data_IF_545098570220
#
_entry.id   IF_545098570220
#
_cell.length_a   1.000
_cell.length_b   1.000
_cell.length_c   1.000
_cell.angle_alpha   90.00
_cell.angle_beta   90.00
_cell.angle_gamma   90.00
#
_symmetry.space_group_name_H-M   'P 1'
#
loop_
_entity.id
_entity.type
_entity.pdbx_description
1 polymer ?
#
# COMPACT_ATOMS: atom_id res chain seq x y z
N UNK A 1 10.25 -28.54 -23.43
CA UNK A 1 9.27 -28.73 -22.89
C UNK A 1 8.59 -29.97 -22.20
N UNK A 2 8.41 -29.80 -21.20
CA UNK A 2 7.89 -30.83 -20.28
C UNK A 2 6.92 -31.46 -20.22
N UNK A 3 6.79 -32.45 -21.09
CA UNK A 3 5.44 -33.03 -21.23
C UNK A 3 5.10 -33.76 -19.82
N UNK A 4 4.07 -33.01 -19.88
CA UNK A 4 2.79 -33.18 -19.26
C UNK A 4 2.06 -34.92 -19.28
N UNK A 5 1.93 -35.11 -17.99
CA UNK A 5 1.64 -36.39 -17.66
C UNK A 5 -0.08 -36.63 -17.71
N UNK A 6 -0.81 -37.56 -18.21
CA UNK A 6 -2.16 -37.16 -18.16
C UNK A 6 -2.77 -37.22 -16.85
N UNK A 7 -4.16 -36.50 -16.53
CA UNK A 7 -4.30 -36.05 -15.34
C UNK A 7 -4.78 -37.45 -14.19
N UNK A 8 -5.51 -38.96 -15.52
CA UNK A 8 -5.61 -39.90 -14.91
C UNK A 8 -4.37 -40.72 -13.90
N UNK A 9 -3.50 -40.62 -14.79
CA UNK A 9 -2.29 -41.08 -13.84
C UNK A 9 -1.85 -40.66 -13.03
N UNK A 10 -1.87 -38.97 -12.87
CA UNK A 10 -1.79 -37.97 -12.03
C UNK A 10 -2.62 -38.58 -10.48
N UNK A 11 -3.65 -38.64 -11.01
CA UNK A 11 -4.97 -39.11 -9.85
C UNK A 11 -4.44 -40.43 -9.47
N UNK A 12 -3.94 -41.40 -10.55
CA UNK A 12 -3.86 -43.33 -9.42
C UNK A 12 -2.54 -42.71 -8.65
N UNK A 13 -1.51 -42.20 -9.16
CA UNK A 13 0.07 -42.03 -8.19
C UNK A 13 -0.54 -41.39 -6.84
N UNK A 14 -1.62 -40.24 -6.74
CA UNK A 14 -2.06 -39.95 -5.41
C UNK A 14 -2.67 -40.49 -4.55
N UNK A 15 -3.98 -41.29 -5.32
CA UNK A 15 -4.44 -42.66 -4.12
C UNK A 15 -3.25 -43.25 -3.95
N UNK A 16 -2.69 -44.00 -4.89
CA UNK A 16 -1.70 -45.01 -4.10
C UNK A 16 -0.69 -44.29 -3.16
N UNK A 17 -0.19 -42.90 -3.72
CA UNK A 17 0.49 -42.29 -2.20
C UNK A 17 0.01 -42.70 -0.87
N UNK A 18 -1.12 -42.33 -0.59
CA UNK A 18 -2.23 -42.83 0.90
C UNK A 18 -1.86 -44.12 0.79
N UNK A 19 -1.79 -45.03 0.30
CA UNK A 19 -1.72 -46.26 0.76
C UNK A 19 -0.52 -47.37 0.60
N UNK A 20 0.51 -46.21 0.20
CA UNK A 20 1.86 -46.85 -0.40
C UNK A 20 2.70 -45.85 0.00
N UNK A 21 3.53 -45.13 0.86
CA UNK A 21 4.12 -44.35 1.09
C UNK A 21 6.01 -44.31 0.64
N UNK A 22 6.01 -45.53 -0.03
CA UNK A 22 6.71 -45.76 -0.80
C UNK A 22 6.66 -45.02 -2.12
N UNK A 23 7.42 -44.20 -3.10
CA UNK A 23 7.71 -43.94 -4.75
C UNK A 23 7.90 -45.39 -5.40
N UNK A 24 9.01 -45.89 -4.60
CA UNK A 24 9.30 -47.40 -5.58
C UNK A 24 8.07 -48.41 -5.69
N UNK A 25 7.64 -48.39 -4.30
CA UNK A 25 6.14 -49.79 -4.29
C UNK A 25 5.30 -48.84 -5.78
N UNK A 26 5.16 -48.25 -5.65
CA UNK A 26 4.05 -46.95 -6.44
C UNK A 26 4.51 -47.35 -8.15
N UNK A 27 6.04 -47.35 -8.08
CA UNK A 27 6.34 -47.71 -9.46
C UNK A 27 5.70 -48.78 -9.76
N UNK A 28 6.55 -50.04 -9.02
CA UNK A 28 6.19 -51.79 -9.12
C UNK A 28 4.63 -51.98 -9.56
N UNK A 29 3.92 -51.39 -8.77
CA UNK A 29 2.31 -51.21 -8.84
C UNK A 29 1.76 -50.71 -10.15
N UNK A 30 1.94 -49.91 -10.66
CA UNK A 30 1.57 -49.00 -12.08
C UNK A 30 2.44 -49.99 -13.20
N UNK A 31 3.67 -50.36 -12.90
CA UNK A 31 4.25 -51.13 -13.63
C UNK A 31 3.87 -52.38 -13.95
N UNK A 32 3.19 -53.35 -12.88
CA UNK A 32 2.51 -54.93 -12.78
C UNK A 32 1.06 -54.24 -13.55
N UNK A 33 0.51 -52.84 -13.89
CA UNK A 33 -0.54 -52.66 -14.01
C UNK A 33 -0.12 -51.97 -15.59
N UNK A 34 0.63 -52.25 -15.93
CA UNK A 34 0.97 -51.93 -17.60
C UNK A 34 1.41 -50.65 -17.82
N UNK A 35 1.43 -49.42 -16.59
CA UNK A 35 1.21 -48.45 -17.12
C UNK A 35 2.77 -48.10 -16.80
N UNK A 36 3.72 -47.49 -18.15
CA UNK A 36 4.94 -47.10 -17.38
C UNK A 36 5.33 -46.22 -17.01
N UNK A 37 5.64 -45.77 -15.78
CA UNK A 37 6.18 -43.80 -15.41
C UNK A 37 7.28 -44.81 -14.58
N UNK A 38 8.20 -43.39 -14.87
CA UNK A 38 9.28 -42.99 -14.40
C UNK A 38 8.97 -42.38 -12.97
N UNK A 39 10.44 -43.16 -12.21
CA UNK A 39 10.19 -43.01 -10.88
C UNK A 39 10.32 -41.24 -10.28
N UNK A 40 11.50 -40.91 -11.43
CA UNK A 40 11.29 -39.24 -11.04
C UNK A 40 10.03 -38.73 -11.32
N UNK A 41 9.25 -39.06 -12.20
CA UNK A 41 7.81 -38.63 -12.26
C UNK A 41 6.48 -38.90 -11.32
N UNK A 42 7.08 -39.63 -10.64
CA UNK A 42 6.11 -40.16 -9.60
C UNK A 42 6.50 -38.91 -8.59
N UNK A 43 8.18 -38.92 -8.57
CA UNK A 43 8.35 -38.04 -6.99
C UNK A 43 8.03 -36.37 -7.37
N UNK A 44 7.96 -35.80 -8.45
CA UNK A 44 7.60 -34.95 -9.27
C UNK A 44 6.27 -34.57 -8.86
N UNK A 45 5.16 -35.68 -9.06
CA UNK A 45 4.11 -34.89 -8.68
C UNK A 45 3.60 -35.52 -7.07
N UNK A 46 4.25 -36.20 -6.68
CA UNK A 46 3.76 -36.01 -4.82
C UNK A 46 4.26 -35.24 -4.15
N UNK A 47 5.49 -34.18 -4.67
CA UNK A 47 5.77 -32.94 -4.15
C UNK A 47 5.33 -32.23 -4.73
N UNK A 48 4.46 -31.95 -5.77
CA UNK A 48 3.48 -30.92 -6.60
C UNK A 48 2.62 -30.98 -5.15
N UNK A 49 1.76 -32.10 -5.13
CA UNK A 49 0.57 -32.32 -3.78
C UNK A 49 0.79 -31.81 -2.92
N UNK A 50 2.37 -32.11 -2.13
CA UNK A 50 2.62 -31.85 -1.00
C UNK A 50 2.62 -30.31 -0.41
N UNK A 51 3.52 -29.42 -1.85
CA UNK A 51 3.29 -27.87 -2.39
C UNK A 51 2.00 -27.14 -2.17
N UNK A 52 1.02 -28.06 -3.12
CA UNK A 52 0.21 -27.23 -3.38
C UNK A 52 -1.16 -27.39 -1.43
N UNK A 53 -0.98 -28.97 -0.82
CA UNK A 53 -0.73 -28.92 0.15
C UNK A 53 -0.77 -27.59 1.62
N UNK A 54 0.69 -27.25 1.10
CA UNK A 54 1.64 -26.35 2.21
C UNK A 54 0.88 -24.63 1.88
N UNK A 55 0.59 -24.77 0.12
CA UNK A 55 0.48 -23.44 -0.02
C UNK A 55 -1.24 -22.60 0.73
N UNK A 56 -1.91 -24.35 0.62
CA UNK A 56 -3.22 -23.84 0.94
C UNK A 56 -3.72 -23.88 2.55
N UNK A 57 -2.38 -23.84 2.99
CA UNK A 57 -2.48 -23.66 4.42
C UNK A 57 -1.22 -22.83 5.24
N UNK A 58 -0.64 -22.51 4.36
CA UNK A 58 0.58 -20.75 4.57
C UNK A 58 -0.42 -20.02 4.07
N UNK A 59 -1.10 -18.95 4.67
CA UNK A 59 -1.05 -17.53 4.31
C UNK A 59 0.70 -17.64 3.87
N UNK A 60 1.28 -17.13 2.79
CA UNK A 60 2.02 -16.37 2.10
C UNK A 60 2.83 -15.80 3.13
N UNK A 61 3.49 -15.74 4.12
CA UNK A 61 4.59 -15.68 5.00
C UNK A 61 5.23 -14.53 4.06
N UNK A 62 4.95 -13.19 3.94
CA UNK A 62 5.84 -12.40 3.31
C UNK A 62 7.36 -12.81 3.83
N UNK A 63 7.96 -13.35 3.01
CA UNK A 63 9.90 -13.21 3.43
C UNK A 63 10.02 -11.84 3.58
N UNK A 64 10.39 -11.68 4.75
CA UNK A 64 10.91 -10.83 5.29
C UNK A 64 12.32 -10.26 4.62
N UNK A 65 12.38 -9.23 3.84
CA UNK A 65 13.81 -8.71 3.15
C UNK A 65 14.59 -8.14 4.13
N UNK A 66 14.69 -8.99 5.01
CA UNK A 66 16.15 -8.83 5.88
C UNK A 66 17.36 -8.66 4.92
N UNK A 67 17.61 -7.22 5.05
CA UNK A 67 18.68 -6.48 4.46
C UNK A 67 18.94 -5.10 3.58
N UNK A 68 17.15 -4.56 3.47
CA UNK A 68 17.51 -3.85 2.24
C UNK A 68 16.50 -2.61 3.67
N UNK A 69 16.85 -1.41 3.76
CA UNK A 69 16.48 -0.12 4.36
C UNK A 69 15.47 -0.19 4.10
N UNK A 70 13.99 -0.41 4.61
CA UNK A 70 12.95 -0.09 4.96
C UNK A 70 12.79 1.53 4.38
N UNK A 71 12.53 1.90 3.20
CA UNK A 71 12.71 3.42 2.63
C UNK A 71 11.55 4.08 3.59
N UNK A 72 10.90 3.91 4.38
CA UNK A 72 9.60 4.29 5.12
C UNK A 72 9.97 3.75 6.59
N UNK A 73 11.17 3.74 7.22
CA UNK A 73 11.22 4.00 8.56
C UNK A 73 10.56 4.10 9.39
N UNK A 74 9.97 3.11 10.66
CA UNK A 74 8.77 3.93 11.61
C UNK A 74 8.80 5.45 12.31
N UNK A 75 10.49 5.57 12.29
CA UNK A 75 10.98 6.61 12.71
C UNK A 75 11.30 8.05 11.88
N UNK A 76 10.64 7.67 10.36
CA UNK A 76 10.75 8.65 9.54
C UNK A 76 9.38 9.31 9.62
N UNK A 77 8.53 7.97 9.16
CA UNK A 77 7.15 8.39 9.43
C UNK A 77 6.64 9.21 10.82
N UNK A 78 7.72 8.96 11.94
CA UNK A 78 6.90 10.02 12.69
C UNK A 78 7.65 11.08 12.67
N UNK A 79 8.67 11.07 11.89
CA UNK A 79 9.68 12.54 12.24
C UNK A 79 8.58 13.57 10.97
N UNK A 80 7.85 12.45 10.01
CA UNK A 80 6.72 13.75 8.78
C UNK A 80 5.63 13.55 9.75
N UNK A 81 4.75 12.76 10.35
CA UNK A 81 3.90 12.96 11.23
C UNK A 81 3.72 14.14 12.29
N UNK A 82 4.95 14.17 13.06
CA UNK A 82 5.33 15.25 13.67
C UNK A 82 5.20 17.09 13.26
N UNK A 83 5.80 17.08 11.87
CA UNK A 83 6.03 18.18 10.80
C UNK A 83 4.46 18.44 10.01
N UNK A 84 3.52 17.81 10.24
CA UNK A 84 2.16 17.58 9.61
C UNK A 84 1.46 18.42 10.85
N UNK A 85 1.44 18.19 12.63
CA UNK A 85 0.54 18.53 13.49
C UNK A 85 1.01 19.66 14.03
N UNK A 86 0.57 20.74 13.03
CA UNK A 86 1.21 22.06 13.20
C UNK A 86 -0.21 22.87 12.29
N UNK A 87 -0.65 24.30 12.74
CA UNK A 87 -1.67 24.84 12.55
C UNK A 87 -1.53 25.19 11.15
N UNK A 88 0.01 25.36 10.45
CA UNK A 88 0.08 26.00 9.43
C UNK A 88 1.67 24.79 8.99
N UNK A 89 1.18 23.34 8.13
CA UNK A 89 2.47 22.41 7.98
C UNK A 89 3.06 23.28 6.86
N UNK A 90 4.05 22.52 6.78
CA UNK A 90 5.18 23.01 5.53
C UNK A 90 4.51 21.80 4.01
N UNK A 91 4.71 22.22 3.48
CA UNK A 91 4.45 21.62 1.94
C UNK A 91 5.28 20.47 2.15
N UNK A 92 4.97 19.73 1.04
CA UNK A 92 5.77 18.37 0.99
C UNK A 92 7.04 18.27 0.26
N UNK A 93 6.86 19.57 -0.56
CA UNK A 93 8.34 20.06 -1.25
C UNK A 93 9.48 20.64 -0.08
N UNK A 94 8.87 21.25 0.66
CA UNK A 94 9.80 22.01 2.36
C UNK A 94 9.96 20.29 2.83
N UNK A 95 8.98 19.99 3.34
CA UNK A 95 9.39 18.26 4.16
C UNK A 95 10.57 17.63 3.34
N UNK A 96 10.58 17.36 2.08
CA UNK A 96 11.48 16.86 1.26
C UNK A 96 12.40 17.24 1.26
N UNK A 97 12.93 18.69 0.94
CA UNK A 97 14.21 19.34 1.18
C UNK A 97 14.54 18.80 3.08
N UNK A 98 13.86 19.28 4.06
CA UNK A 98 14.70 19.21 4.77
C UNK A 98 14.74 17.71 5.39
N UNK A 99 14.06 16.93 5.45
CA UNK A 99 14.52 15.72 5.14
C UNK A 99 15.65 14.84 4.49
N UNK A 100 16.16 15.93 4.01
CA UNK A 100 16.54 14.96 2.50
C UNK A 100 16.19 13.52 1.77
N UNK A 101 14.99 13.40 1.22
CA UNK A 101 14.21 12.70 0.55
C UNK A 101 13.36 13.07 -0.71
N UNK A 102 12.91 11.74 -1.74
CA UNK A 102 12.08 12.24 -2.00
C UNK A 102 10.89 13.22 -2.14
N UNK A 103 10.35 14.03 -2.91
CA UNK A 103 8.95 14.22 -2.23
C UNK A 103 7.68 13.11 -2.62
N UNK A 104 8.33 12.00 -3.23
CA UNK A 104 7.22 10.58 -3.43
C UNK A 104 7.59 10.02 -2.80
N UNK A 105 8.42 9.99 -2.08
CA UNK A 105 8.49 9.41 -0.49
C UNK A 105 7.93 9.98 -0.12
N UNK A 106 7.56 11.43 0.42
CA UNK A 106 6.72 11.97 1.66
C UNK A 106 5.13 11.99 1.19
N UNK A 107 4.82 11.95 -0.41
CA UNK A 107 3.51 11.68 -0.54
C UNK A 107 2.90 10.24 -0.13
N UNK A 108 4.30 9.27 -0.28
CA UNK A 108 3.62 7.73 -0.38
C UNK A 108 3.23 7.67 1.33
N UNK A 109 4.24 8.14 1.97
CA UNK A 109 3.91 8.35 3.54
C UNK A 109 3.33 8.65 4.17
N UNK A 110 2.55 9.92 3.95
CA UNK A 110 1.11 10.73 3.62
C UNK A 110 -0.22 10.48 3.28
N UNK A 111 -0.08 9.44 2.54
CA UNK A 111 -1.19 8.27 1.80
C UNK A 111 -1.18 7.37 2.13
N UNK A 112 -0.22 6.57 2.31
CA UNK A 112 -0.41 5.12 2.41
C UNK A 112 -0.42 4.48 4.05
N UNK A 113 0.76 5.44 4.35
CA UNK A 113 0.94 5.47 6.23
C UNK A 113 0.22 6.08 7.25
N UNK A 114 -0.43 7.51 6.50
CA UNK A 114 -0.92 7.75 7.95
C UNK A 114 -2.09 8.43 7.28
N UNK A 115 -2.76 7.61 6.19
CA UNK A 115 -3.93 7.67 5.97
C UNK A 115 -4.54 8.60 5.42
N UNK A 116 -3.65 10.19 5.01
CA UNK A 116 -4.36 11.13 4.73
C UNK A 116 -4.76 12.08 3.28
N UNK A 117 -5.40 12.86 3.77
CA UNK A 117 -5.75 13.28 1.67
C UNK A 117 -4.83 14.46 1.94
N UNK A 118 -4.79 14.54 1.03
CA UNK A 118 -3.77 15.96 0.31
C UNK A 118 -5.11 17.17 -0.62
N UNK A 119 -4.82 17.91 0.17
CA UNK A 119 -5.83 19.65 -0.26
C UNK A 119 -4.83 20.44 -0.12
N UNK A 120 -4.41 21.29 -1.85
CA UNK A 120 -4.01 21.88 -1.78
C UNK A 120 -4.13 23.00 -1.06
N UNK A 121 -3.03 23.59 -0.91
CA UNK A 121 -3.44 24.99 -0.27
C UNK A 121 -3.45 26.39 -0.85
N UNK A 122 -4.14 27.17 -0.75
CA UNK A 122 -5.33 28.62 -2.10
C UNK A 122 -3.92 29.28 -1.93
N UNK A 123 -3.53 30.05 -3.09
CA UNK A 123 -2.22 31.09 -2.54
C UNK A 123 -3.16 32.45 -2.34
N UNK A 124 -2.59 32.74 -0.97
CA UNK A 124 -2.90 34.08 -0.76
C UNK A 124 -2.04 34.97 -0.73
N UNK A 125 -2.53 36.13 -0.90
CA UNK A 125 -1.08 37.23 -0.29
C UNK A 125 -0.47 37.41 0.43
N UNK A 126 0.69 36.78 1.25
CA UNK A 126 0.91 37.38 2.51
C UNK A 126 0.93 38.62 2.61
N UNK A 127 -0.01 38.49 4.35
CA UNK A 127 -0.34 39.86 4.79
C UNK A 127 1.20 40.18 5.61
N UNK A 128 0.98 41.78 5.79
CA UNK A 128 2.22 42.26 6.40
C UNK A 128 1.31 42.30 8.18
N UNK A 129 1.89 42.43 9.18
CA UNK A 129 0.94 42.29 10.25
C UNK A 129 0.46 43.63 10.57
N UNK A 130 0.59 44.61 9.81
CA UNK A 130 -0.18 45.43 9.95
C UNK A 130 -1.56 45.71 8.86
N UNK A 131 -1.39 44.62 8.29
CA UNK A 131 -2.78 44.54 7.07
C UNK A 131 -3.54 43.02 7.96
N UNK A 132 -3.13 42.53 8.65
CA UNK A 132 -3.53 41.45 9.25
C UNK A 132 -4.45 42.12 10.51
N UNK A 133 -3.62 42.59 10.72
CA UNK A 133 -4.24 43.50 12.18
C UNK A 133 -5.15 44.36 11.66
N UNK A 134 -5.57 45.31 10.61
CA UNK A 134 -6.06 46.58 10.10
C UNK A 134 -7.73 44.99 9.67
N UNK A 135 -7.61 44.39 9.02
CA UNK A 135 -8.24 42.95 8.64
C UNK A 135 -9.09 42.64 9.91
N UNK A 136 -8.63 42.19 11.02
CA UNK A 136 -9.01 41.83 12.30
C UNK A 136 -9.71 42.83 12.68
N UNK A 137 -9.26 44.13 12.58
CA UNK A 137 -9.97 45.19 13.38
C UNK A 137 -11.68 45.57 12.91
N UNK A 138 -11.49 45.69 11.62
CA UNK A 138 -12.44 46.16 10.71
C UNK A 138 -13.44 45.46 10.22
N UNK A 139 -13.02 43.73 10.66
CA UNK A 139 -14.15 42.34 9.99
C UNK A 139 -15.60 42.87 10.91
N UNK A 140 -15.16 42.59 12.25
CA UNK A 140 -16.52 42.74 13.02
C UNK A 140 -17.26 44.16 13.49
N UNK A 141 -16.42 45.19 12.66
CA UNK A 141 -17.22 46.62 13.04
C UNK A 141 -18.07 46.33 11.38
N UNK A 142 -17.48 45.31 10.02
CA UNK A 142 -18.40 45.63 8.87
C UNK A 142 -19.52 44.81 9.38
N UNK A 143 -19.36 43.64 9.93
CA UNK A 143 -20.15 42.27 10.15
C UNK A 143 -21.24 43.01 10.94
N UNK A 144 -21.11 44.27 12.11
CA UNK A 144 -22.15 44.88 12.79
C UNK A 144 -22.98 45.35 12.06
N UNK A 145 -22.57 46.02 10.70
CA UNK A 145 -23.09 47.29 10.04
C UNK A 145 -24.07 45.93 9.09
N UNK A 146 -23.74 44.92 8.97
CA UNK A 146 -24.52 44.08 8.09
C UNK A 146 -25.64 43.23 8.72
N UNK A 147 -25.63 43.85 9.92
CA UNK A 147 -27.07 42.48 10.49
C UNK A 147 -28.28 43.58 10.77
N UNK A 148 -28.04 45.12 10.62
CA UNK A 148 -29.02 45.69 10.37
C UNK A 148 -29.76 45.29 8.37
N UNK A 149 -30.05 44.65 8.19
CA UNK A 149 -30.53 44.08 7.05
C UNK A 149 -29.59 45.28 5.85
N UNK A 150 -28.62 45.76 5.94
CA UNK A 150 -28.16 46.55 4.92
C UNK A 150 -27.51 45.76 3.07
N UNK A 151 -27.43 44.89 3.41
CA UNK A 151 -27.02 44.03 2.50
C UNK A 151 -27.36 44.23 0.96
N UNK A 152 -28.72 44.71 1.30
CA UNK A 152 -29.38 44.65 -0.09
C UNK A 152 -29.10 46.27 -0.79
N UNK A 153 -28.36 46.56 0.29
CA UNK A 153 -28.07 48.60 -0.10
C UNK A 153 -26.63 48.65 -0.62
N UNK A 154 -25.79 47.39 -0.44
CA UNK A 154 -24.63 47.96 -0.63
C UNK A 154 -24.33 47.53 -1.97
N UNK A 155 -23.53 48.45 -3.11
CA UNK A 155 -23.24 48.81 -4.02
C UNK A 155 -22.13 48.51 -3.87
N UNK A 156 -20.95 47.32 -4.48
CA UNK A 156 -19.67 47.05 -4.75
C UNK A 156 -19.46 47.37 -6.18
N UNK A 157 -17.90 48.23 -6.44
CA UNK A 157 -17.47 48.09 -7.78
C UNK A 157 -16.06 47.47 -8.05
N UNK A 158 -15.33 46.85 -8.75
CA UNK A 158 -14.29 46.41 -8.74
C UNK A 158 -13.95 46.53 -10.33
N UNK A 159 -12.61 46.62 -10.74
CA UNK A 159 -12.15 47.03 -11.82
C UNK A 159 -11.41 45.62 -12.33
N UNK A 160 -11.48 45.06 -13.13
CA UNK A 160 -10.79 43.67 -13.52
C UNK A 160 -9.60 44.03 -14.34
#
# INVERSE_FOLDING_TARGET
MVREISSEIRGRIFELYHFLPSSRKIQKYLAEKGISVSYRTILRVIKSKKEEDISSKTEMKNVNKRGLPFIRSDDLIKTIAKSIDTPNPPTQHEISCKLGISTGIVLRVLKKDLGLTYHKKVTTHVLIPKQAQQRLNRGPHFLRCLNRRKLPVIVSIDET
#
